data_IF_123354798706
#
_entry.id   IF_123354798706
#
_cell.length_a   1.000
_cell.length_b   1.000
_cell.length_c   1.000
_cell.angle_alpha   90.00
_cell.angle_beta   90.00
_cell.angle_gamma   90.00
#
_symmetry.space_group_name_H-M   'P 1'
#
loop_
_entity.id
_entity.type
_entity.pdbx_description
1 polymer ?
#
# COMPACT_ATOMS: atom_id res chain seq x y z
N UNK A 1 25.32 18.98 -8.26
CA UNK A 1 26.29 17.83 -6.62
C UNK A 1 26.59 16.85 -7.45
N UNK A 2 27.82 16.55 -6.77
CA UNK A 2 28.60 15.36 -7.57
C UNK A 2 28.55 14.21 -6.25
N UNK A 3 27.67 13.00 -6.44
CA UNK A 3 28.09 11.91 -4.99
C UNK A 3 29.53 11.13 -5.98
N UNK A 4 30.14 10.69 -4.88
CA UNK A 4 30.86 9.15 -4.60
C UNK A 4 30.19 8.15 -4.04
N UNK A 5 30.32 7.41 -4.97
CA UNK A 5 30.11 5.87 -3.90
C UNK A 5 31.30 5.36 -3.02
N UNK A 6 31.50 5.43 -1.90
CA UNK A 6 32.64 4.62 -1.62
C UNK A 6 31.71 3.31 -0.82
N UNK A 7 32.72 2.39 -1.64
CA UNK A 7 32.69 0.54 -1.35
C UNK A 7 33.21 0.53 -0.83
N UNK A 8 33.46 -0.08 0.66
CA UNK A 8 34.61 -0.26 1.17
C UNK A 8 35.33 -2.06 0.95
N UNK A 9 35.65 -1.88 -0.47
CA UNK A 9 36.27 -3.16 -0.48
C UNK A 9 37.82 -3.18 -0.53
N UNK A 10 38.30 -3.74 0.90
CA UNK A 10 39.22 -4.90 0.93
C UNK A 10 40.74 -3.85 0.57
N UNK A 11 41.48 -3.76 1.69
CA UNK A 11 42.76 -3.78 1.49
C UNK A 11 43.83 -4.71 1.35
N UNK A 12 43.82 -4.77 0.02
CA UNK A 12 45.26 -5.83 -0.59
C UNK A 12 45.84 -5.06 -1.64
N UNK A 13 46.84 -4.90 -1.51
CA UNK A 13 48.35 -3.78 -2.41
C UNK A 13 48.13 -4.76 -3.52
N UNK A 14 48.25 -4.65 -4.72
CA UNK A 14 49.01 -4.66 -6.05
C UNK A 14 48.42 -4.27 -7.13
N UNK A 15 48.99 -2.48 -7.69
CA UNK A 15 48.85 -2.80 -9.10
C UNK A 15 47.83 -3.55 -9.86
N UNK A 16 47.24 -2.97 -10.34
CA UNK A 16 46.29 -2.55 -11.85
C UNK A 16 45.48 -1.33 -12.25
N UNK A 17 45.68 -0.67 -13.00
CA UNK A 17 44.84 0.16 -14.16
C UNK A 17 43.68 0.76 -12.88
N UNK A 18 44.00 2.47 -13.22
CA UNK A 18 43.20 3.34 -12.37
C UNK A 18 41.88 3.25 -13.15
N UNK A 19 41.34 2.64 -12.67
CA UNK A 19 39.46 2.67 -13.47
C UNK A 19 38.64 4.06 -12.49
N UNK A 20 39.36 5.40 -12.93
CA UNK A 20 38.41 6.18 -12.24
C UNK A 20 36.79 5.42 -11.90
N UNK A 21 36.78 5.58 -11.09
CA UNK A 21 34.83 5.37 -10.65
C UNK A 21 34.35 6.20 -11.33
N UNK A 22 33.21 6.13 -12.02
CA UNK A 22 32.36 6.86 -12.83
C UNK A 22 31.99 7.96 -12.36
N UNK A 23 32.22 9.23 -12.12
CA UNK A 23 31.90 10.06 -11.62
C UNK A 23 30.52 10.49 -12.32
N UNK A 24 29.30 10.20 -11.70
CA UNK A 24 28.22 10.52 -11.74
C UNK A 24 26.97 11.56 -11.77
N UNK A 25 26.84 12.13 -13.13
CA UNK A 25 25.93 13.36 -12.79
C UNK A 25 24.62 12.65 -12.38
N UNK A 26 24.80 14.07 -11.08
CA UNK A 26 23.26 13.96 -10.68
C UNK A 26 21.91 14.40 -11.82
N UNK A 27 21.36 13.38 -12.18
CA UNK A 27 20.31 13.94 -13.76
C UNK A 27 19.07 13.32 -13.02
N UNK A 28 18.22 13.68 -13.36
CA UNK A 28 16.96 13.13 -12.94
C UNK A 28 17.29 12.01 -12.82
N UNK A 29 17.59 10.80 -14.08
CA UNK A 29 17.59 9.51 -14.51
C UNK A 29 18.56 8.81 -13.51
N UNK A 30 19.37 9.98 -13.02
CA UNK A 30 20.42 8.84 -12.11
C UNK A 30 19.35 8.68 -10.32
N UNK A 31 18.72 9.83 -10.00
CA UNK A 31 17.48 9.81 -9.13
C UNK A 31 16.37 8.75 -9.27
N UNK A 32 16.56 8.22 -10.42
CA UNK A 32 14.98 7.90 -10.82
C UNK A 32 15.58 6.40 -11.35
N UNK A 33 16.62 6.04 -11.01
CA UNK A 33 17.12 4.61 -11.86
C UNK A 33 17.04 3.57 -10.77
N UNK A 34 15.91 3.17 -11.16
CA UNK A 34 15.85 1.49 -9.84
C UNK A 34 16.03 0.66 -10.16
N UNK A 35 17.60 0.01 -9.71
CA UNK A 35 17.97 -0.83 -9.27
C UNK A 35 17.11 -2.09 -8.81
N UNK A 36 16.96 -3.33 -9.28
CA UNK A 36 16.65 -4.21 -8.66
C UNK A 36 17.30 -4.31 -6.67
N UNK A 37 18.77 -4.05 -6.82
CA UNK A 37 19.10 -4.05 -5.56
C UNK A 37 18.89 -3.35 -4.60
N UNK A 38 19.07 -1.74 -5.08
CA UNK A 38 18.49 -0.80 -4.36
C UNK A 38 16.91 -1.03 -4.21
N UNK A 39 16.18 -1.17 -4.57
CA UNK A 39 14.73 -1.67 -4.05
C UNK A 39 14.49 -3.06 -3.25
N UNK A 40 15.34 -3.88 -2.70
CA UNK A 40 15.45 -4.81 -1.86
C UNK A 40 16.00 -3.89 -0.51
N UNK A 41 16.92 -3.18 -0.56
CA UNK A 41 17.78 -2.73 0.33
C UNK A 41 17.05 -1.45 1.25
N UNK A 42 16.15 -1.19 0.10
CA UNK A 42 14.66 -0.08 0.83
C UNK A 42 14.00 -0.98 1.50
N UNK A 43 13.21 -2.21 0.91
CA UNK A 43 12.78 -2.79 1.97
C UNK A 43 13.29 -3.49 3.42
N UNK A 44 14.44 -3.92 2.95
CA UNK A 44 15.11 -4.35 4.05
C UNK A 44 15.24 -3.45 5.12
N UNK A 45 15.67 -2.03 4.64
CA UNK A 45 15.73 -0.66 5.63
C UNK A 45 14.50 -0.46 5.85
N UNK A 46 13.36 -0.40 5.39
CA UNK A 46 12.26 0.11 5.98
C UNK A 46 11.08 -1.37 7.53
N UNK A 47 11.95 -2.67 6.72
CA UNK A 47 11.51 -3.49 7.82
C UNK A 47 12.43 -3.30 9.09
N UNK A 48 13.29 -2.92 8.86
CA UNK A 48 14.39 -3.38 10.02
C UNK A 48 14.25 -2.23 10.88
N UNK A 49 13.83 -0.88 10.03
CA UNK A 49 13.49 0.38 10.89
C UNK A 49 12.21 0.81 11.68
N UNK A 50 11.37 -0.14 10.74
CA UNK A 50 10.29 0.00 11.44
C UNK A 50 9.98 -1.19 13.07
N UNK A 51 10.73 -2.45 12.74
CA UNK A 51 10.82 -3.26 13.82
C UNK A 51 11.70 -2.86 14.94
N UNK A 52 12.74 -1.75 14.49
CA UNK A 52 13.98 -1.25 16.12
C UNK A 52 12.55 -0.02 16.59
N UNK A 53 12.19 0.68 15.56
CA UNK A 53 11.29 1.53 15.94
C UNK A 53 10.48 1.35 17.27
N UNK A 54 9.90 0.01 16.60
CA UNK A 54 8.63 -1.02 17.58
C UNK A 54 9.45 -1.50 18.80
N UNK A 55 10.35 -1.51 18.49
CA UNK A 55 11.43 -2.08 19.99
C UNK A 55 11.99 -1.27 21.24
N UNK A 56 12.13 0.16 20.27
CA UNK A 56 12.59 1.32 20.91
C UNK A 56 10.91 1.87 21.78
N UNK A 57 9.65 1.59 21.15
CA UNK A 57 8.65 2.35 21.72
C UNK A 57 8.33 1.41 23.06
N UNK A 58 8.38 -0.11 22.92
CA UNK A 58 8.11 -1.05 23.86
C UNK A 58 9.28 -0.64 25.58
N UNK A 59 10.43 -0.38 24.93
CA UNK A 59 11.27 -0.11 26.16
C UNK A 59 11.23 1.16 26.65
N UNK A 60 10.80 2.55 26.05
CA UNK A 60 11.04 3.66 26.33
C UNK A 60 9.14 3.36 27.22
N UNK A 61 8.14 2.84 26.96
CA UNK A 61 7.13 2.63 27.68
C UNK A 61 7.89 1.96 29.46
N UNK A 62 8.82 1.49 29.44
CA UNK A 62 9.11 0.76 30.65
C UNK A 62 9.95 1.72 31.79
N UNK A 63 11.03 2.15 31.05
CA UNK A 63 11.86 3.19 31.34
C UNK A 63 10.96 4.50 31.66
N UNK A 64 9.90 4.98 31.56
CA UNK A 64 9.43 6.03 32.18
C UNK A 64 8.88 5.40 33.73
N UNK A 65 8.66 4.48 34.00
CA UNK A 65 8.44 3.61 35.71
C UNK A 65 9.35 3.90 36.57
N UNK A 66 10.60 3.66 35.61
CA UNK A 66 12.46 3.42 36.73
C UNK A 66 13.15 5.06 36.11
N UNK A 67 13.45 5.74 37.52
CA UNK A 67 14.18 7.13 37.52
C UNK A 67 15.25 7.08 36.93
N UNK A 68 15.47 6.93 35.43
CA UNK A 68 16.34 7.50 34.05
C UNK A 68 16.73 8.95 34.29
N UNK A 69 18.23 9.23 34.29
CA UNK A 69 18.49 10.40 34.38
C UNK A 69 18.13 10.77 32.62
N UNK A 70 18.00 12.25 32.80
CA UNK A 70 16.91 12.90 32.01
C UNK A 70 18.20 12.97 30.50
N UNK A 71 19.32 13.03 30.43
CA UNK A 71 20.31 12.88 28.88
C UNK A 71 19.89 11.34 28.67
N UNK A 72 19.83 10.20 28.88
CA UNK A 72 19.41 9.16 28.76
C UNK A 72 18.28 9.10 28.02
N UNK A 73 17.28 9.25 28.69
CA UNK A 73 16.02 9.57 27.92
C UNK A 73 15.99 10.50 26.83
N UNK A 74 16.54 11.65 26.60
CA UNK A 74 16.54 12.21 25.45
C UNK A 74 17.24 11.77 24.16
N UNK A 75 18.64 11.02 24.64
CA UNK A 75 19.35 9.83 23.71
C UNK A 75 18.46 9.25 23.24
N UNK A 76 17.59 8.66 23.57
CA UNK A 76 16.51 7.49 22.98
C UNK A 76 15.46 8.23 22.49
N UNK A 77 14.66 9.36 22.49
CA UNK A 77 14.19 9.87 22.11
C UNK A 77 14.39 10.37 20.43
N UNK A 78 16.03 11.13 20.63
CA UNK A 78 16.53 11.57 19.44
C UNK A 78 16.78 10.28 18.11
N UNK A 79 17.17 8.86 18.67
CA UNK A 79 17.34 7.92 17.69
C UNK A 79 15.95 7.13 17.63
N UNK A 80 14.50 7.12 18.24
CA UNK A 80 13.50 7.02 17.58
C UNK A 80 13.00 7.83 16.68
N UNK A 81 13.48 9.07 16.42
CA UNK A 81 13.21 10.59 15.92
C UNK A 81 14.04 10.17 14.21
N UNK A 82 15.36 9.24 14.35
CA UNK A 82 16.28 9.49 13.04
C UNK A 82 15.35 7.88 12.82
N UNK A 83 15.32 6.75 13.12
CA UNK A 83 14.24 5.56 12.98
C UNK A 83 13.17 5.97 12.38
N UNK A 84 12.12 7.19 12.44
CA UNK A 84 10.98 7.82 12.15
C UNK A 84 10.89 8.27 10.62
N UNK A 85 12.23 9.11 10.65
CA UNK A 85 12.89 9.99 9.20
C UNK A 85 13.25 8.92 8.44
N UNK A 86 13.87 7.65 8.85
CA UNK A 86 14.38 6.48 8.02
C UNK A 86 12.96 6.04 7.36
N UNK A 87 12.06 5.67 8.27
CA UNK A 87 10.65 5.13 7.63
C UNK A 87 10.42 5.89 7.01
N UNK A 88 10.18 7.26 6.31
CA UNK A 88 9.51 7.86 6.20
C UNK A 88 10.14 7.85 4.37
N UNK A 89 11.63 8.04 4.90
CA UNK A 89 12.45 8.42 3.45
C UNK A 89 12.48 7.11 2.41
N UNK A 90 12.30 5.52 3.51
CA UNK A 90 12.08 4.82 2.65
C UNK A 90 11.10 4.50 2.16
N UNK A 91 9.64 5.01 2.76
CA UNK A 91 8.08 4.39 2.18
C UNK A 91 8.26 5.96 0.69
N UNK A 92 8.26 6.84 1.08
CA UNK A 92 8.94 7.90 -0.30
C UNK A 92 9.37 7.58 -1.53
N UNK A 93 10.83 7.03 -1.09
CA UNK A 93 11.40 6.54 -2.25
C UNK A 93 10.60 5.40 -2.88
N UNK A 94 10.40 4.30 -2.17
CA UNK A 94 9.48 2.74 -2.20
C UNK A 94 7.75 3.78 -3.67
N UNK A 95 7.24 4.72 -3.30
CA UNK A 95 6.52 5.71 -3.83
C UNK A 95 7.25 5.85 -5.10
N UNK A 96 7.90 6.49 -5.00
CA UNK A 96 9.11 6.87 -5.96
C UNK A 96 8.87 5.70 -7.03
N UNK A 97 10.06 4.84 -6.30
CA UNK A 97 10.04 3.96 -7.69
C UNK A 97 8.86 3.22 -8.24
N UNK A 98 8.00 2.97 -7.29
CA UNK A 98 7.33 2.06 -8.04
C UNK A 98 6.38 3.04 -8.89
N UNK A 99 6.44 4.01 -8.84
CA UNK A 99 5.64 4.86 -10.25
C UNK A 99 6.43 5.17 -11.03
N UNK A 100 7.59 4.90 -11.36
CA UNK A 100 8.43 5.40 -12.66
C UNK A 100 8.59 4.47 -12.80
N UNK A 101 8.55 2.99 -12.35
CA UNK A 101 8.43 1.75 -13.13
C UNK A 101 7.14 1.22 -13.55
N UNK A 102 6.03 1.45 -12.67
CA UNK A 102 4.26 1.28 -13.32
C UNK A 102 3.64 2.39 -13.21
N UNK A 103 3.61 3.48 -13.58
CA UNK A 103 3.04 4.84 -13.57
C UNK A 103 1.56 4.51 -13.51
N UNK A 104 0.51 5.49 -12.77
CA UNK A 104 -1.17 5.29 -12.86
C UNK A 104 -1.46 5.37 -13.67
N UNK A 105 -0.46 6.41 -14.75
CA UNK A 105 -1.40 7.07 -16.24
C UNK A 105 -0.23 6.03 -17.39
N UNK A 106 -0.68 5.63 -17.83
CA UNK A 106 0.61 5.45 -18.72
C UNK A 106 0.84 6.28 -19.97
N UNK A 107 1.90 7.14 -19.85
CA UNK A 107 2.14 7.82 -21.31
C UNK A 107 2.66 7.14 -22.35
N UNK A 108 2.48 7.59 -23.71
CA UNK A 108 3.20 6.82 -24.54
C UNK A 108 4.52 6.84 -24.73
N UNK A 109 5.70 7.51 -23.89
CA UNK A 109 6.45 8.24 -24.09
C UNK A 109 7.40 7.31 -23.15
N UNK A 110 7.28 6.40 -22.65
CA UNK A 110 8.37 5.69 -21.79
C UNK A 110 7.59 4.37 -21.19
N UNK A 111 8.40 3.40 -22.21
CA UNK A 111 8.34 2.19 -21.52
C UNK A 111 9.11 1.34 -20.98
N UNK A 112 8.78 1.01 -19.59
CA UNK A 112 10.00 0.75 -18.87
C UNK A 112 9.49 -1.04 -19.03
N UNK A 113 10.70 -1.77 -19.35
CA UNK A 113 10.73 -3.01 -19.48
C UNK A 113 10.37 -3.87 -18.29
N UNK A 114 9.24 -4.46 -18.16
CA UNK A 114 8.70 -5.39 -16.95
C UNK A 114 9.64 -6.47 -16.91
N UNK A 115 10.25 -6.77 -15.35
CA UNK A 115 10.55 -7.62 -15.05
C UNK A 115 10.21 -8.68 -14.13
N UNK A 116 10.04 -9.84 -13.93
CA UNK A 116 9.46 -10.68 -12.88
C UNK A 116 10.07 -10.12 -11.21
N UNK A 117 11.02 -10.10 -10.93
CA UNK A 117 11.64 -9.60 -9.84
C UNK A 117 11.39 -8.09 -9.60
N UNK A 118 11.16 -7.04 -10.35
CA UNK A 118 10.73 -6.10 -10.10
C UNK A 118 8.86 -6.47 -9.43
N UNK A 119 7.97 -7.04 -10.51
CA UNK A 119 6.67 -7.19 -10.08
C UNK A 119 6.44 -7.99 -8.47
N UNK A 120 7.88 -9.20 -8.46
CA UNK A 120 7.90 -9.73 -6.95
C UNK A 120 8.23 -8.61 -5.45
N UNK A 121 9.21 -7.66 -6.25
CA UNK A 121 9.76 -6.58 -5.08
C UNK A 121 8.46 -5.68 -4.98
N UNK A 122 7.29 -5.63 -6.22
CA UNK A 122 6.32 -4.73 -5.92
C UNK A 122 5.35 -5.36 -4.86
N UNK A 123 4.92 -6.88 -4.75
CA UNK A 123 4.25 -7.44 -4.38
C UNK A 123 4.74 -7.58 -2.30
N UNK A 124 5.98 -7.66 -2.42
CA UNK A 124 6.49 -7.43 -1.09
C UNK A 124 6.89 -6.17 -0.39
N UNK A 125 6.84 -5.14 -1.26
CA UNK A 125 6.32 -3.80 -0.37
C UNK A 125 5.07 -3.81 -0.11
N UNK A 126 3.60 -4.73 -1.25
CA UNK A 126 2.18 -4.48 -0.50
C UNK A 126 2.17 -5.11 0.63
N UNK A 127 2.96 -6.47 0.77
CA UNK A 127 2.44 -7.43 2.06
C UNK A 127 3.30 -6.46 3.11
N UNK A 128 4.64 -5.95 3.27
CA UNK A 128 5.43 -5.22 4.27
C UNK A 128 3.99 -3.64 4.86
N UNK A 129 3.63 -2.89 3.70
CA UNK A 129 2.85 -2.00 4.46
C UNK A 129 1.53 -2.14 4.65
N UNK A 130 1.07 -3.44 4.31
CA UNK A 130 -0.40 -4.01 4.95
C UNK A 130 0.00 -4.45 6.01
N UNK A 131 1.77 -5.22 6.67
CA UNK A 131 1.52 -5.51 7.97
C UNK A 131 1.86 -3.84 8.64
N UNK A 132 2.50 -2.87 8.14
CA UNK A 132 2.73 -2.01 8.99
C UNK A 132 1.72 -1.09 9.26
N UNK A 133 0.48 -1.24 8.08
CA UNK A 133 -0.58 -0.81 8.65
C UNK A 133 -1.85 -1.37 9.52
N UNK A 134 -1.73 -2.54 9.42
CA UNK A 134 -2.53 -3.80 10.23
C UNK A 134 -1.63 -3.95 11.96
N UNK A 135 -0.55 -3.27 11.86
CA UNK A 135 0.15 -3.96 13.55
C UNK A 135 -0.42 -3.00 14.71
N UNK A 136 -0.94 -3.79 15.62
CA UNK A 136 -1.11 -3.16 16.75
C UNK A 136 -0.34 -2.90 18.15
N UNK A 137 -0.24 -1.42 18.07
CA UNK A 137 0.90 -0.15 18.55
C UNK A 137 0.73 -0.28 20.19
N UNK A 138 1.20 -0.67 21.25
CA UNK A 138 0.84 -0.55 22.42
C UNK A 138 0.94 1.46 22.91
N UNK A 139 1.73 2.21 22.13
CA UNK A 139 1.58 3.46 22.38
C UNK A 139 0.33 3.75 21.87
N UNK A 140 -0.34 3.77 21.07
CA UNK A 140 -1.64 4.07 20.45
C UNK A 140 -2.53 4.02 21.03
N UNK A 141 -2.85 3.11 21.97
CA UNK A 141 -3.93 2.57 23.25
C UNK A 141 -3.94 3.23 24.34
N UNK A 142 -3.12 3.87 24.82
CA UNK A 142 -2.98 4.71 26.02
C UNK A 142 -3.35 6.10 25.30
N UNK A 143 -4.74 6.34 25.94
CA UNK A 143 -5.28 7.53 25.63
C UNK A 143 -4.75 8.71 26.34
N UNK A 144 -4.10 8.31 27.33
CA UNK A 144 -3.82 9.40 28.34
C UNK A 144 -2.47 10.22 28.22
N UNK A 145 -1.69 9.54 27.22
CA UNK A 145 -0.29 10.75 27.21
C UNK A 145 -0.25 11.03 25.23
N UNK A 146 -0.57 12.41 24.94
CA UNK A 146 -0.28 13.22 23.75
C UNK A 146 1.33 12.95 23.93
N UNK A 147 1.78 11.67 24.05
CA UNK A 147 3.29 11.52 24.13
C UNK A 147 3.94 11.77 23.00
N UNK A 148 4.90 12.38 22.90
CA UNK A 148 5.81 12.39 21.66
C UNK A 148 5.76 10.93 20.71
N UNK A 149 6.40 10.09 21.34
CA UNK A 149 6.34 8.74 20.71
C UNK A 149 4.37 8.46 19.92
N UNK A 150 3.61 8.55 20.43
CA UNK A 150 2.39 8.58 19.67
C UNK A 150 2.44 9.34 18.58
N UNK A 151 2.45 10.88 18.19
CA UNK A 151 3.58 11.64 17.29
C UNK A 151 3.80 11.53 16.17
N UNK A 152 5.23 10.74 16.76
CA UNK A 152 5.91 9.87 15.70
C UNK A 152 5.26 8.78 14.87
N UNK A 153 4.94 7.49 15.71
CA UNK A 153 3.83 6.66 15.61
C UNK A 153 3.33 7.17 14.23
N UNK A 154 2.40 8.09 14.45
CA UNK A 154 1.27 8.72 13.79
C UNK A 154 2.20 9.25 12.40
N UNK A 155 2.89 9.62 12.46
CA UNK A 155 3.57 9.83 11.55
C UNK A 155 4.40 8.97 10.38
N UNK A 156 4.92 8.23 10.94
CA UNK A 156 5.11 6.96 10.14
C UNK A 156 3.76 6.19 9.70
N UNK A 157 2.93 6.35 10.41
CA UNK A 157 1.42 5.35 9.84
C UNK A 157 1.00 6.18 8.59
N UNK A 158 1.16 7.50 9.08
CA UNK A 158 0.49 8.19 8.10
C UNK A 158 1.16 8.56 6.55
N UNK A 159 2.45 8.66 6.95
CA UNK A 159 3.32 8.14 5.40
C UNK A 159 3.37 6.99 4.84
N UNK A 160 3.01 5.74 5.59
CA UNK A 160 2.96 4.52 4.95
C UNK A 160 1.58 4.26 4.58
N UNK A 161 0.32 4.90 5.12
CA UNK A 161 -1.07 5.18 4.54
C UNK A 161 -1.00 5.83 2.95
N UNK A 162 0.21 7.03 2.75
CA UNK A 162 0.34 7.84 1.79
C UNK A 162 0.54 7.13 0.47
N UNK A 163 1.54 6.48 0.74
CA UNK A 163 2.58 5.61 0.00
C UNK A 163 1.78 4.48 -0.54
N UNK A 164 0.65 3.83 0.74
CA UNK A 164 -0.08 2.55 0.40
C UNK A 164 -0.91 2.95 -1.15
N UNK A 165 -1.53 4.26 -0.76
CA UNK A 165 -2.91 4.54 -1.92
C UNK A 165 -2.01 5.06 -2.96
N UNK A 166 -0.71 5.79 -3.16
CA UNK A 166 -0.21 5.80 -4.14
C UNK A 166 0.11 5.29 -5.15
N UNK A 167 0.67 3.73 -4.76
CA UNK A 167 0.99 2.64 -5.18
C UNK A 167 0.15 1.71 -5.59
N UNK A 168 -1.38 2.00 -4.60
CA UNK A 168 -2.73 0.98 -5.34
C UNK A 168 -2.96 0.29 -6.79
N UNK A 169 -2.43 1.23 -7.91
CA UNK A 169 -2.23 0.49 -9.20
C UNK A 169 -1.83 -0.30 -9.45
N UNK A 170 -0.28 -0.24 -8.50
CA UNK A 170 0.68 -1.21 -8.96
C UNK A 170 0.22 -2.62 -7.95
N UNK A 171 -0.15 -2.42 -6.49
CA UNK A 171 -0.67 -3.27 -5.79
C UNK A 171 -1.84 -3.91 -6.39
N UNK A 172 -2.90 -3.85 -6.82
CA UNK A 172 -3.43 -4.06 -7.72
C UNK A 172 -4.19 -3.70 -9.06
N UNK A 173 -3.24 -3.98 -9.68
CA UNK A 173 -3.24 -3.76 -11.38
C UNK A 173 -4.52 -4.04 -12.22
N UNK A 174 -5.55 -4.73 -11.75
CA UNK A 174 -6.80 -5.29 -12.35
C UNK A 174 -7.89 -4.73 -11.71
N UNK A 175 -9.22 -4.45 -12.03
CA UNK A 175 -10.56 -4.13 -11.59
C UNK A 175 -10.74 -5.48 -10.41
N UNK A 176 -11.04 -6.69 -10.70
CA UNK A 176 -10.93 -8.17 -9.94
C UNK A 176 -10.28 -7.87 -8.76
N UNK A 177 -9.04 -7.50 -9.16
CA UNK A 177 -7.74 -7.72 -7.46
C UNK A 177 -8.11 -6.58 -6.58
N UNK A 178 -8.61 -5.44 -7.03
CA UNK A 178 -8.88 -4.03 -6.19
C UNK A 178 -10.41 -4.71 -5.66
N UNK A 179 -11.01 -5.11 -6.27
CA UNK A 179 -12.58 -5.59 -5.77
C UNK A 179 -12.23 -6.91 -4.62
N UNK A 180 -11.68 -7.47 -4.88
CA UNK A 180 -10.97 -9.11 -3.76
C UNK A 180 -10.46 -8.21 -3.04
N UNK A 181 -9.41 -7.60 -3.04
CA UNK A 181 -9.15 -6.92 -1.66
C UNK A 181 -9.54 -5.90 -0.92
N UNK A 182 -10.67 -5.56 -1.35
CA UNK A 182 -11.92 -4.76 -0.01
C UNK A 182 -12.54 -5.72 0.49
N UNK A 183 -12.96 -6.65 -0.34
CA UNK A 183 -13.68 -7.67 0.41
C UNK A 183 -13.09 -8.54 1.10
N UNK A 184 -12.09 -8.94 1.14
CA UNK A 184 -10.84 -9.89 2.00
C UNK A 184 -10.89 -9.01 2.97
N UNK A 185 -10.61 -7.67 3.26
CA UNK A 185 -10.74 -6.76 4.42
C UNK A 185 -11.71 -6.84 4.94
N UNK A 186 -12.50 -6.37 4.54
CA UNK A 186 -14.11 -6.29 5.25
C UNK A 186 -14.67 -7.16 5.96
N UNK A 187 -14.12 -8.63 5.15
CA UNK A 187 -14.47 -10.00 5.99
C UNK A 187 -13.68 -9.86 7.06
N UNK A 188 -12.41 -9.47 7.04
CA UNK A 188 -11.52 -9.80 8.18
C UNK A 188 -11.64 -8.58 9.06
N UNK A 189 -12.46 -7.66 9.20
CA UNK A 189 -12.53 -6.47 9.85
C UNK A 189 -12.90 -6.86 11.49
N UNK A 190 -14.12 -7.85 11.29
CA UNK A 190 -14.71 -8.38 12.56
C UNK A 190 -13.78 -9.30 13.26
N UNK A 191 -12.49 -9.80 12.87
CA UNK A 191 -11.68 -10.96 13.46
C UNK A 191 -10.62 -9.95 14.11
N UNK A 192 -10.55 -8.54 13.77
CA UNK A 192 -9.55 -7.34 14.14
C UNK A 192 -9.27 -6.10 14.10
N UNK A 193 -9.81 -6.04 15.46
CA UNK A 193 -9.78 -4.26 15.66
C UNK A 193 -9.06 -3.67 15.01
N UNK A 194 -7.81 -3.83 14.51
CA UNK A 194 -6.74 -3.27 14.03
C UNK A 194 -6.72 -2.78 12.64
N UNK A 195 -7.40 -3.39 11.72
CA UNK A 195 -7.41 -3.11 10.31
C UNK A 195 -8.05 -1.46 9.78
N UNK A 196 -8.29 -1.00 10.95
CA UNK A 196 -9.25 0.24 10.39
C UNK A 196 -8.48 1.35 9.62
N UNK A 197 -6.98 0.87 9.79
CA UNK A 197 -5.52 2.20 8.98
C UNK A 197 -5.68 1.43 7.88
N UNK A 198 -5.86 -0.13 7.43
CA UNK A 198 -5.58 -0.14 5.98
C UNK A 198 -6.60 -0.57 5.21
N UNK A 199 -7.97 -1.02 6.31
CA UNK A 199 -9.40 -0.62 5.59
C UNK A 199 -9.51 1.02 4.78
N UNK A 200 -9.20 1.51 5.72
CA UNK A 200 -9.20 2.74 5.67
C UNK A 200 -8.34 3.51 4.39
N UNK A 201 -6.85 3.12 4.00
CA UNK A 201 -6.06 3.27 2.66
C UNK A 201 -6.64 2.62 1.63
N UNK A 202 -7.29 1.58 1.70
CA UNK A 202 -7.52 1.19 0.27
C UNK A 202 -9.00 1.71 -0.16
N UNK A 203 -10.02 1.94 0.72
CA UNK A 203 -10.82 2.86 0.58
C UNK A 203 -10.76 4.40 0.03
N UNK A 204 -9.81 5.01 0.45
CA UNK A 204 -9.16 5.83 0.69
C UNK A 204 -8.70 5.79 -1.51
N UNK A 205 -7.73 4.94 -2.00
CA UNK A 205 -6.84 4.22 -2.82
C UNK A 205 -8.67 4.20 -4.22
N UNK A 206 -9.31 3.38 -3.57
CA UNK A 206 -10.60 3.37 -4.88
C UNK A 206 -11.08 5.07 -5.00
N UNK A 207 -11.31 5.79 -4.14
CA UNK A 207 -11.92 7.15 -4.19
C UNK A 207 -10.70 7.81 -5.09
N UNK A 208 -9.43 7.33 -5.77
CA UNK A 208 -8.93 7.86 -6.83
C UNK A 208 -9.23 8.20 -8.27
N UNK A 209 -9.59 9.52 -8.88
CA UNK A 209 -9.84 9.66 -9.76
C UNK A 209 -9.57 8.22 -11.11
N UNK A 210 -8.02 8.06 -10.77
CA UNK A 210 -8.11 7.10 -11.93
C UNK A 210 -8.82 5.53 -12.23
N UNK A 211 -9.53 5.32 -10.92
CA UNK A 211 -10.10 4.27 -10.44
C UNK A 211 -12.00 4.62 -10.84
N UNK A 212 -12.09 3.80 -12.16
CA UNK A 212 -13.33 3.68 -12.56
C UNK A 212 -14.60 2.85 -11.58
N UNK A 213 -15.32 3.19 -10.76
CA UNK A 213 -15.84 2.17 -9.82
C UNK A 213 -16.98 1.03 -10.14
N UNK A 214 -17.55 1.55 -11.73
CA UNK A 214 -18.26 0.79 -12.38
C UNK A 214 -17.96 -0.47 -13.04
N UNK A 215 -15.92 -0.10 -13.72
CA UNK A 215 -15.57 -1.06 -14.19
C UNK A 215 -14.85 -1.95 -12.60
N UNK A 216 -15.07 -1.49 -11.54
CA UNK A 216 -14.07 -2.19 -10.04
C UNK A 216 -15.06 -3.03 -9.74
N UNK A 217 -16.82 -2.65 -9.60
CA UNK A 217 -17.13 -3.28 -8.81
C UNK A 217 -18.56 -4.00 -9.67
N UNK A 218 -18.59 -5.06 -9.55
CA UNK A 218 -20.07 -5.92 -10.08
C UNK A 218 -21.44 -5.39 -9.62
N UNK A 219 -21.38 -3.68 -10.06
CA UNK A 219 -22.48 -3.60 -9.86
C UNK A 219 -23.74 -3.96 -10.91
N UNK A 220 -23.59 -3.82 -11.99
CA UNK A 220 -24.67 -4.38 -12.81
C UNK A 220 -24.99 -5.78 -13.35
N UNK A 221 -24.26 -6.71 -12.65
CA UNK A 221 -24.12 -8.24 -12.97
C UNK A 221 -25.49 -8.64 -11.99
N UNK A 222 -26.40 -9.22 -12.80
CA UNK A 222 -27.15 -10.21 -12.50
C UNK A 222 -26.79 -11.59 -11.20
N UNK A 223 -27.59 -11.66 -10.55
CA UNK A 223 -27.13 -12.46 -9.00
C UNK A 223 -27.18 -13.68 -9.76
N UNK A 224 -27.43 -14.28 -11.28
CA UNK A 224 -26.83 -15.21 -12.10
C UNK A 224 -25.59 -15.64 -11.91
N UNK A 225 -24.75 -16.18 -11.12
CA UNK A 225 -23.44 -16.69 -11.03
C UNK A 225 -22.24 -16.37 -12.23
N UNK A 226 -22.65 -15.91 -13.56
CA UNK A 226 -21.70 -15.23 -14.15
C UNK A 226 -20.61 -14.43 -14.69
N UNK A 227 -21.15 -13.02 -13.14
CA UNK A 227 -20.34 -11.84 -13.40
C UNK A 227 -18.44 -12.31 -12.51
N UNK A 228 -19.15 -13.06 -11.44
CA UNK A 228 -18.16 -12.72 -11.16
C UNK A 228 -17.05 -14.46 -11.59
N UNK A 229 -17.41 -14.49 -12.85
CA UNK A 229 -16.64 -15.76 -13.70
C UNK A 229 -15.91 -15.26 -14.88
N UNK A 230 -16.81 -13.70 -15.04
CA UNK A 230 -15.89 -13.05 -16.47
C UNK A 230 -14.96 -12.36 -15.49
N UNK A 231 -14.79 -11.67 -14.80
CA UNK A 231 -13.66 -10.94 -13.94
C UNK A 231 -13.14 -11.99 -13.60
N UNK A 232 -13.20 -13.40 -13.58
CA UNK A 232 -12.04 -14.41 -13.11
C UNK A 232 -11.65 -14.45 -14.71
N UNK A 233 -12.52 -15.04 -15.58
CA UNK A 233 -11.43 -15.28 -16.80
C UNK A 233 -11.02 -14.38 -17.29
N UNK A 234 -11.16 -13.04 -17.33
CA UNK A 234 -10.06 -12.23 -17.65
C UNK A 234 -8.62 -12.40 -17.42
N UNK A 235 -8.69 -13.33 -16.18
CA UNK A 235 -7.37 -13.56 -15.12
C UNK A 235 -6.60 -15.10 -15.89
N UNK A 236 -7.39 -16.00 -16.46
CA UNK A 236 -7.07 -17.58 -16.64
C UNK A 236 -6.16 -17.77 -17.62
N UNK A 237 -4.33 -18.06 -17.65
CA UNK A 237 -3.43 -18.04 -18.57
C UNK A 237 -3.71 -19.59 -18.72
N UNK A 238 -4.70 -20.37 -19.14
CA UNK A 238 -4.73 -21.91 -19.60
C UNK A 238 -6.14 -22.19 -20.54
N UNK A 239 -6.08 -22.30 -21.68
CA UNK A 239 -6.81 -22.94 -22.55
C UNK A 239 -5.82 -23.69 -23.60
N UNK A 240 -4.58 -24.10 -23.36
CA UNK A 240 -3.93 -24.64 -24.43
C UNK A 240 -4.60 -25.26 -26.27
N UNK A 241 -5.57 -25.39 -26.06
CA UNK A 241 -6.82 -25.53 -27.58
C UNK A 241 -5.94 -24.68 -28.49
N UNK A 242 -5.85 -25.28 -29.61
CA UNK A 242 -5.63 -24.35 -30.92
C UNK A 242 -6.45 -23.86 -31.54
N UNK A 243 -7.22 -23.27 -30.41
CA UNK A 243 -8.07 -22.40 -31.28
C UNK A 243 -7.82 -20.69 -31.48
N UNK A 244 -7.94 -20.70 -32.90
CA UNK A 244 -7.29 -18.98 -33.62
C UNK A 244 -7.73 -17.78 -32.45
N UNK A 245 -6.90 -17.19 -32.58
CA UNK A 245 -6.56 -15.89 -31.52
C UNK A 245 -7.97 -15.01 -31.73
N UNK A 246 -8.66 -15.31 -31.03
CA UNK A 246 -9.45 -14.22 -31.31
C UNK A 246 -9.73 -12.47 -31.18
N UNK A 247 -10.05 -11.54 -32.18
CA UNK A 247 -9.56 -10.06 -31.79
C UNK A 247 -10.56 -9.49 -31.52
N UNK A 248 -9.87 -9.22 -29.51
CA UNK A 248 -10.14 -8.46 -28.29
C UNK A 248 -9.87 -8.88 -27.07
N UNK A 249 -8.70 -9.49 -27.14
CA UNK A 249 -8.31 -9.60 -25.85
C UNK A 249 -7.23 -8.51 -25.45
N UNK A 250 -7.64 -7.58 -24.55
CA UNK A 250 -7.17 -6.68 -24.19
C UNK A 250 -5.81 -7.25 -23.36
N UNK A 251 -5.20 -6.77 -24.35
CA UNK A 251 -3.23 -6.62 -23.81
C UNK A 251 -3.12 -6.14 -22.53
N UNK A 252 -3.01 -6.25 -21.11
CA UNK A 252 -3.03 -5.67 -20.27
C UNK A 252 -1.37 -4.89 -20.59
N UNK A 253 -1.21 -3.45 -19.73
CA UNK A 253 -0.44 -2.73 -20.42
C UNK A 253 1.15 -3.02 -19.82
N UNK A 254 0.62 -3.74 -18.31
CA UNK A 254 1.85 -4.34 -17.70
C UNK A 254 1.57 -6.18 -17.42
N UNK A 255 1.48 -6.66 -18.16
CA UNK A 255 1.18 -8.14 -17.81
C UNK A 255 1.58 -9.05 -16.89
N UNK A 256 3.10 -8.73 -16.61
CA UNK A 256 3.62 -9.43 -16.23
C UNK A 256 3.58 -8.73 -14.53
N UNK A 257 3.26 -7.81 -14.01
CA UNK A 257 2.64 -7.33 -12.47
C UNK A 257 1.49 -7.79 -12.89
N UNK A 258 0.57 -8.30 -13.72
CA UNK A 258 -0.89 -8.72 -13.29
C UNK A 258 -0.60 -9.68 -13.47
N UNK A 259 -0.07 -10.84 -14.35
CA UNK A 259 0.01 -12.04 -13.71
C UNK A 259 0.64 -12.53 -12.08
N UNK A 260 1.53 -11.63 -11.68
CA UNK A 260 2.38 -11.76 -10.16
C UNK A 260 1.78 -11.77 -9.40
N UNK A 261 0.57 -10.46 -9.31
CA UNK A 261 -0.12 -9.78 -8.17
C UNK A 261 -1.05 -10.95 -8.53
N UNK A 262 -2.10 -11.67 -9.95
CA UNK A 262 -3.06 -12.34 -9.50
C UNK A 262 -2.36 -13.55 -8.56
N UNK A 263 -1.28 -14.28 -9.13
CA UNK A 263 -0.81 -15.63 -8.38
C UNK A 263 -0.67 -15.18 -6.45
N UNK A 264 -0.35 -14.17 -6.30
CA UNK A 264 -0.28 -13.90 -4.90
C UNK A 264 -1.28 -13.72 -4.36
N UNK A 265 -2.66 -13.13 -4.75
CA UNK A 265 -4.08 -13.00 -4.60
C UNK A 265 -4.74 -14.12 -4.51
N UNK A 266 -4.38 -15.17 -5.33
CA UNK A 266 -5.24 -16.45 -5.36
C UNK A 266 -4.89 -17.03 -3.57
N UNK A 267 -3.81 -16.86 -3.14
CA UNK A 267 -3.77 -17.69 -1.65
C UNK A 267 -4.47 -16.76 -0.77
N UNK A 268 -5.45 -15.58 -0.83
CA UNK A 268 -6.01 -14.83 -0.27
C UNK A 268 -7.46 -15.06 -0.34
N UNK A 269 -7.83 -15.54 -1.45
CA UNK A 269 -9.07 -15.67 -1.99
C UNK A 269 -10.55 -16.17 -0.62
N UNK A 270 -10.86 -15.58 0.16
CA UNK A 270 -12.05 -15.62 1.10
C UNK A 270 -13.24 -15.67 0.40
N UNK A 271 -14.26 -15.70 1.06
CA UNK A 271 -15.78 -16.05 0.82
C UNK A 271 -15.99 -14.76 -0.72
N UNK A 272 -17.35 -15.37 -1.01
CA UNK A 272 -17.67 -14.65 -2.43
C UNK A 272 -18.20 -13.50 -1.63
N UNK A 273 -18.40 -12.00 -2.13
CA UNK A 273 -19.23 -10.70 -1.29
C UNK A 273 -19.69 -10.66 -2.77
N UNK A 274 -21.03 -10.12 -2.40
CA UNK A 274 -21.67 -9.14 -3.83
C UNK A 274 -21.40 -8.02 -3.29
N UNK A 275 -21.64 -7.07 -4.40
CA UNK A 275 -21.94 -5.97 -4.40
C UNK A 275 -22.83 -5.45 -3.24
N UNK A 276 -23.85 -5.92 -3.09
CA UNK A 276 -24.61 -5.55 -1.81
C UNK A 276 -24.20 -6.23 -0.73
N UNK A 277 -23.56 -6.45 -0.44
CA UNK A 277 -22.98 -7.48 1.21
C UNK A 277 -21.59 -5.96 1.33
N UNK A 278 -21.08 -5.34 0.11
CA UNK A 278 -20.08 -4.37 0.50
C UNK A 278 -20.68 -3.06 1.09
N UNK A 279 -21.68 -3.06 0.07
CA UNK A 279 -22.29 -1.53 0.51
C UNK A 279 -23.29 -1.91 2.04
N UNK A 280 -23.64 -2.57 1.97
CA UNK A 280 -24.34 -2.87 3.69
C UNK A 280 -23.16 -2.55 4.57
N UNK A 281 -22.11 -3.26 4.33
CA UNK A 281 -20.73 -3.13 5.14
C UNK A 281 -20.29 -1.78 5.08
N UNK A 282 -20.10 -0.95 4.22
CA UNK A 282 -19.81 -0.09 4.04
C UNK A 282 -20.61 1.45 4.86
N UNK A 283 -21.97 0.98 4.97
CA UNK A 283 -23.07 1.40 5.69
C UNK A 283 -22.86 1.50 6.89
N UNK A 284 -22.95 0.08 7.88
CA UNK A 284 -22.98 -0.27 8.54
C UNK A 284 -22.01 0.62 9.59
N UNK A 285 -20.10 0.57 8.86
CA UNK A 285 -19.23 1.29 9.34
C UNK A 285 -19.49 2.90 9.67
N UNK A 286 -20.06 3.37 8.81
CA UNK A 286 -20.15 4.92 8.88
C UNK A 286 -21.19 5.24 10.08
N UNK A 287 -22.91 4.47 9.92
CA UNK A 287 -24.18 4.46 10.72
C UNK A 287 -23.77 4.46 11.98
N UNK A 288 -22.76 3.01 12.47
CA UNK A 288 -22.68 2.62 13.76
C UNK A 288 -21.57 3.52 14.28
N UNK A 289 -20.64 4.24 13.87
CA UNK A 289 -20.03 5.76 13.99
C UNK A 289 -20.97 6.55 14.35
N UNK A 290 -22.09 6.93 13.54
CA UNK A 290 -22.20 8.00 14.08
C UNK A 290 -23.63 7.86 15.23
N UNK A 291 -24.06 7.03 15.24
CA UNK A 291 -24.68 6.22 16.74
C UNK A 291 -24.33 6.38 17.78
N UNK A 292 -22.96 5.71 17.82
CA UNK A 292 -21.80 5.68 18.85
C UNK A 292 -22.10 7.73 18.85
N UNK A 293 -21.42 8.19 18.52
CA UNK A 293 -21.09 9.61 18.82
C UNK A 293 -22.03 10.34 19.00
N UNK A 294 -23.79 10.00 18.45
CA UNK A 294 -24.64 10.74 19.12
C UNK A 294 -25.40 10.23 20.47
N UNK A 295 -24.84 8.86 20.99
CA UNK A 295 -24.99 8.32 21.93
C UNK A 295 -23.50 8.73 23.05
N UNK A 296 -23.01 9.37 22.91
CA UNK A 296 -21.60 9.87 23.61
C UNK A 296 -20.98 8.53 24.06
N UNK A 297 -20.97 7.63 23.39
CA UNK A 297 -19.97 5.83 23.46
C UNK A 297 -18.87 5.99 22.87
N UNK A 298 -18.04 5.38 23.34
CA UNK A 298 -16.58 5.14 22.49
C UNK A 298 -16.73 4.76 20.75
N UNK A 299 -16.47 5.73 20.24
CA UNK A 299 -16.38 5.75 18.98
C UNK A 299 -15.67 4.22 18.21
N UNK A 300 -15.91 2.98 17.58
CA UNK A 300 -15.53 1.64 17.37
C UNK A 300 -14.38 1.98 16.21
N UNK A 301 -14.67 2.91 15.54
CA UNK A 301 -13.99 3.56 14.13
C UNK A 301 -13.12 4.59 14.00
N UNK A 302 -12.26 4.60 12.97
CA UNK A 302 -10.75 5.47 13.53
C UNK A 302 -12.26 6.90 12.49
N UNK A 303 -12.01 8.07 12.48
CA UNK A 303 -12.46 9.28 12.14
C UNK A 303 -12.01 9.52 10.12
N UNK A 304 -10.86 8.96 10.28
CA UNK A 304 -10.00 8.45 8.81
C UNK A 304 -11.14 7.64 7.82
N UNK A 305 -10.96 6.62 8.72
CA UNK A 305 -12.12 5.17 8.22
C UNK A 305 -13.50 6.12 7.30
N UNK A 306 -14.29 6.63 8.32
CA UNK A 306 -15.37 6.83 8.43
C UNK A 306 -15.86 7.62 7.22
N UNK A 307 -15.02 8.75 7.30
CA UNK A 307 -14.49 9.86 6.31
C UNK A 307 -14.54 9.40 4.58
N UNK A 308 -13.70 8.36 4.73
CA UNK A 308 -12.99 7.64 3.38
C UNK A 308 -14.68 6.76 3.06
N UNK A 309 -15.01 5.94 3.53
CA UNK A 309 -16.27 5.38 3.16
C UNK A 309 -17.26 6.47 2.64
N UNK A 310 -17.28 7.31 3.18
CA UNK A 310 -18.68 8.40 2.99
C UNK A 310 -18.15 8.82 1.40
N UNK A 311 -17.02 9.73 1.40
CA UNK A 311 -16.39 9.45 -0.10
C UNK A 311 -16.66 8.41 -1.11
N UNK A 312 -15.95 7.39 -0.52
CA UNK A 312 -16.25 6.21 -1.40
C UNK A 312 -17.49 5.75 -1.78
N UNK A 313 -18.91 6.18 -0.99
CA UNK A 313 -20.02 5.71 -1.02
C UNK A 313 -20.53 6.68 -1.92
N UNK A 314 -20.42 7.94 -1.42
CA UNK A 314 -20.68 9.41 -2.60
C UNK A 314 -20.05 9.38 -4.18
N UNK A 315 -18.82 8.60 -4.24
CA UNK A 315 -18.27 8.46 -5.40
C UNK A 315 -18.85 7.44 -6.37
N UNK A 316 -19.87 6.35 -5.71
CA UNK A 316 -20.59 5.08 -6.46
C UNK A 316 -21.65 6.11 -6.41
N UNK A 317 -22.47 7.03 -5.79
CA UNK A 317 -23.88 7.20 -6.25
C UNK A 317 -23.77 8.19 -7.70
N UNK A 318 -22.50 9.26 -7.35
CA UNK A 318 -22.10 9.74 -8.27
C UNK A 318 -21.65 9.25 -9.66
N UNK A 319 -20.98 7.99 -10.06
CA UNK A 319 -20.55 7.53 -10.70
C UNK A 319 -22.43 6.53 -11.48
N UNK A 320 -23.16 6.01 -10.60
CA UNK A 320 -24.29 5.56 -11.27
C UNK A 320 -25.24 6.71 -11.51
N UNK A 321 -25.33 7.93 -10.95
CA UNK A 321 -26.24 8.98 -11.29
C UNK A 321 -25.96 9.40 -12.51
N UNK A 322 -24.57 9.50 -12.85
CA UNK A 322 -24.22 10.11 -14.05
C UNK A 322 -24.32 8.80 -15.57
N UNK A 323 -24.33 7.29 -14.89
CA UNK A 323 -24.88 6.34 -16.01
C UNK A 323 -26.31 6.95 -16.11
N UNK A 324 -26.93 6.76 -15.21
CA UNK A 324 -28.55 6.89 -15.22
C UNK A 324 -29.13 8.12 -16.51
N UNK A 325 -27.81 9.14 -16.08
CA UNK A 325 -28.07 10.40 -17.23
C UNK A 325 -27.41 10.16 -18.67
N UNK A 326 -26.38 9.20 -18.96
CA UNK A 326 -25.56 8.90 -20.13
C UNK A 326 -24.41 9.74 -20.27
N UNK A 327 -24.26 10.19 -19.46
CA UNK A 327 -23.02 10.82 -18.59
C UNK A 327 -21.78 9.61 -18.77
N UNK A 328 -20.97 9.29 -19.43
CA UNK A 328 -19.87 8.17 -19.21
C UNK A 328 -18.27 9.07 -18.77
#
# INVERSE_FOLDING_TARGET
LLYRVVTPENQTAARQTDTCEPVYILSKEFSRAVSMECFRSLLSLLQWSWAAFKAGLTQSSVVTVASSSTASHLTALLDLERLVYVCRACLRLLKTYINEIYPNQVSHKKVTQESIRLAECVGDVRALLRTILSDSLPSLRRKNQGSQYSKMCLEVLEECHQTFVACFHAFYPTAFLKWTALCDLLASMDKKSDLDRLVSAVVAALCSPTVRLRSTFPISTSPDGDGHNLLRKQLSPSDNSGLPMMPGMDTHHYPILVEQMSYRSQVEVGSVWQFKDVLDRLLDIVTLSIKQALRLEKVTHSSQLVTNCCHLLAKVVAELAAQARGID
#
